data_IF_965242841377
#
_entry.id   IF_965242841377
#
_cell.length_a   1.000
_cell.length_b   1.000
_cell.length_c   1.000
_cell.angle_alpha   90.00
_cell.angle_beta   90.00
_cell.angle_gamma   90.00
#
_symmetry.space_group_name_H-M   'P 1'
#
loop_
_entity.id
_entity.type
_entity.pdbx_description
1 polymer ?
#
# COMPACT_ATOMS: atom_id res chain seq x y z
N UNK A 1 10.26 -4.62 37.20
CA UNK A 1 10.53 -5.80 37.93
C UNK A 1 9.50 -6.40 38.37
N UNK A 2 8.58 -7.51 37.52
CA UNK A 2 7.99 -8.88 38.11
C UNK A 2 8.01 -10.09 37.26
N UNK A 3 8.76 -10.88 37.62
CA UNK A 3 9.48 -11.91 37.22
C UNK A 3 8.39 -12.91 38.26
N UNK A 4 7.74 -14.11 36.92
CA UNK A 4 7.89 -15.25 37.58
C UNK A 4 6.84 -15.81 36.13
N UNK A 5 7.49 -16.89 35.66
CA UNK A 5 7.64 -18.39 35.47
C UNK A 5 6.45 -19.14 35.65
N UNK A 6 6.89 -19.82 34.20
CA UNK A 6 5.65 -20.58 34.02
C UNK A 6 6.19 -21.77 33.08
N UNK A 7 6.97 -23.14 34.20
CA UNK A 7 7.46 -24.17 33.53
C UNK A 7 5.99 -24.90 33.64
N UNK A 8 6.15 -25.69 32.12
CA UNK A 8 5.11 -26.75 32.05
C UNK A 8 5.45 -27.43 30.64
N UNK A 9 5.80 -29.24 31.21
CA UNK A 9 6.45 -29.79 29.91
C UNK A 9 4.67 -30.12 28.90
N UNK A 10 5.68 -30.17 27.87
CA UNK A 10 4.63 -31.26 26.73
C UNK A 10 5.63 -32.31 26.11
N UNK A 11 5.26 -33.27 25.65
CA UNK A 11 5.91 -34.33 25.28
C UNK A 11 6.26 -34.73 24.13
N UNK A 12 7.29 -35.79 24.35
CA UNK A 12 8.56 -35.82 23.10
C UNK A 12 7.24 -36.43 22.00
N UNK A 13 7.31 -36.36 20.79
CA UNK A 13 7.52 -36.30 19.28
C UNK A 13 8.07 -36.53 18.46
N UNK A 14 8.27 -38.02 18.31
CA UNK A 14 9.53 -38.73 17.16
C UNK A 14 10.17 -37.90 16.65
N UNK A 15 11.25 -38.01 16.31
CA UNK A 15 12.18 -37.83 14.92
C UNK A 15 12.50 -38.79 14.09
N UNK A 16 11.44 -39.34 13.12
CA UNK A 16 11.78 -39.91 12.33
C UNK A 16 13.21 -39.27 11.26
N UNK A 17 14.25 -39.90 10.92
CA UNK A 17 15.39 -39.64 10.47
C UNK A 17 14.93 -39.77 9.08
N UNK A 18 14.99 -38.98 8.11
CA UNK A 18 15.41 -38.86 6.49
C UNK A 18 16.17 -40.29 6.29
N UNK A 19 15.66 -40.99 5.20
CA UNK A 19 16.83 -41.72 4.18
C UNK A 19 17.44 -41.11 3.15
N UNK A 20 18.53 -41.25 3.60
CA UNK A 20 19.12 -40.60 2.27
C UNK A 20 18.95 -41.89 1.24
N UNK A 21 18.30 -41.41 0.05
CA UNK A 21 18.04 -41.96 -1.29
C UNK A 21 19.30 -41.56 -2.11
N UNK A 22 20.51 -42.62 -2.20
CA UNK A 22 21.18 -42.48 -3.57
C UNK A 22 20.71 -42.70 -4.74
N UNK A 23 21.41 -41.14 -5.81
CA UNK A 23 20.38 -41.11 -6.90
C UNK A 23 21.71 -41.42 -8.04
N UNK A 24 22.43 -42.13 -7.91
CA UNK A 24 23.77 -42.41 -9.21
C UNK A 24 22.66 -43.59 -10.47
N UNK A 25 22.96 -42.77 -11.43
CA UNK A 25 22.37 -43.91 -12.36
C UNK A 25 21.07 -43.56 -13.14
N UNK A 26 20.10 -42.89 -14.07
CA UNK A 26 19.77 -43.57 -15.36
C UNK A 26 19.58 -42.32 -16.27
N UNK A 27 20.05 -42.52 -17.36
CA UNK A 27 19.28 -42.02 -18.96
C UNK A 27 18.59 -40.99 -18.95
N UNK A 28 18.69 -39.87 -19.71
CA UNK A 28 18.13 -39.28 -20.58
C UNK A 28 16.25 -39.51 -20.61
N UNK A 29 15.97 -38.47 -21.14
CA UNK A 29 14.95 -38.68 -21.76
C UNK A 29 13.66 -38.59 -20.85
N UNK A 30 13.23 -37.51 -19.91
CA UNK A 30 12.14 -37.40 -19.58
C UNK A 30 11.19 -36.39 -19.66
N UNK A 31 10.36 -35.66 -20.39
CA UNK A 31 9.72 -34.25 -20.30
C UNK A 31 9.43 -34.03 -19.10
N UNK A 32 9.80 -32.54 -18.77
CA UNK A 32 8.89 -32.13 -17.48
C UNK A 32 8.03 -31.23 -17.77
N UNK A 33 6.70 -31.97 -18.52
CA UNK A 33 5.40 -31.17 -17.94
C UNK A 33 5.27 -31.43 -16.21
N UNK A 34 5.95 -30.53 -15.58
CA UNK A 34 5.94 -29.85 -14.41
C UNK A 34 4.25 -29.29 -14.10
N UNK A 35 2.91 -29.95 -13.93
CA UNK A 35 1.76 -28.97 -13.89
C UNK A 35 1.78 -27.75 -12.93
N UNK A 36 1.35 -26.54 -13.60
CA UNK A 36 1.20 -25.87 -12.76
C UNK A 36 -0.40 -25.53 -11.91
N UNK A 37 -0.41 -26.93 -11.26
CA UNK A 37 -1.33 -26.93 -10.53
C UNK A 37 -1.15 -26.60 -8.59
N UNK A 38 -1.36 -25.54 -8.30
CA UNK A 38 -1.66 -25.39 -7.23
C UNK A 38 -2.80 -26.06 -6.12
N UNK A 39 -2.12 -27.11 -5.70
CA UNK A 39 -3.34 -27.97 -4.35
C UNK A 39 -3.39 -26.38 -3.51
N UNK A 40 -4.52 -26.50 -3.09
CA UNK A 40 -4.94 -25.06 -2.08
C UNK A 40 -4.82 -25.66 -0.60
N UNK A 41 -4.45 -26.85 -0.31
CA UNK A 41 -4.08 -26.92 1.15
C UNK A 41 -2.65 -26.75 1.90
N UNK A 42 -1.50 -26.54 1.07
CA UNK A 42 -0.10 -26.71 1.25
C UNK A 42 0.34 -25.32 1.20
N UNK A 43 0.33 -24.69 2.37
CA UNK A 43 1.00 -23.08 2.14
C UNK A 43 2.63 -23.33 2.27
N UNK A 44 3.20 -24.28 1.26
CA UNK A 44 4.59 -24.05 1.14
C UNK A 44 4.94 -23.16 0.05
N UNK A 45 5.34 -21.95 0.19
CA UNK A 45 6.31 -21.65 -1.02
C UNK A 45 7.27 -22.65 -1.76
N UNK A 46 6.83 -23.58 -3.04
CA UNK A 46 8.01 -23.99 -3.13
C UNK A 46 9.11 -23.16 -3.86
N UNK A 47 9.98 -22.64 -3.09
CA UNK A 47 11.40 -21.72 -4.10
C UNK A 47 11.67 -23.47 -4.80
N UNK A 48 11.67 -22.38 -5.90
CA UNK A 48 12.28 -23.02 -7.01
C UNK A 48 13.74 -22.33 -6.90
N UNK A 49 14.53 -23.53 -6.46
CA UNK A 49 16.26 -24.06 -6.81
C UNK A 49 16.19 -24.05 -8.51
N UNK A 50 16.67 -23.11 -9.40
CA UNK A 50 17.74 -23.30 -10.19
C UNK A 50 18.82 -24.21 -10.48
N UNK A 51 19.04 -24.77 -11.11
CA UNK A 51 20.82 -25.18 -11.15
C UNK A 51 21.66 -24.57 -12.08
N UNK A 52 22.45 -24.14 -10.81
CA UNK A 52 23.76 -23.36 -11.21
C UNK A 52 24.31 -23.85 -12.94
N UNK A 53 23.79 -24.87 -13.54
CA UNK A 53 24.22 -24.78 -15.33
C UNK A 53 23.10 -24.79 -16.37
N UNK A 54 21.92 -23.99 -15.89
CA UNK A 54 21.20 -23.32 -17.30
C UNK A 54 20.52 -21.98 -16.78
N UNK A 55 21.42 -21.27 -17.78
CA UNK A 55 20.83 -19.67 -17.49
C UNK A 55 19.39 -19.59 -18.19
N UNK A 56 18.60 -18.96 -17.22
CA UNK A 56 17.01 -19.03 -17.07
C UNK A 56 16.84 -18.60 -18.55
N UNK A 57 15.88 -18.47 -19.64
CA UNK A 57 15.17 -17.76 -20.49
C UNK A 57 14.19 -16.71 -20.18
N UNK A 58 14.55 -15.33 -21.37
CA UNK A 58 13.99 -14.41 -21.01
C UNK A 58 12.52 -14.72 -20.31
N UNK A 59 11.36 -15.72 -21.21
CA UNK A 59 10.44 -16.00 -20.84
C UNK A 59 10.14 -16.72 -19.85
N UNK A 60 10.71 -17.78 -19.19
CA UNK A 60 10.98 -17.85 -17.68
C UNK A 60 11.06 -17.20 -17.14
N UNK A 61 11.81 -15.91 -16.79
CA UNK A 61 11.59 -14.81 -15.62
C UNK A 61 10.66 -13.91 -15.84
N UNK A 62 10.18 -13.78 -16.95
CA UNK A 62 9.06 -13.21 -17.54
C UNK A 62 7.39 -13.56 -16.42
N UNK A 63 7.61 -15.23 -17.08
CA UNK A 63 6.68 -16.15 -16.05
C UNK A 63 7.26 -15.93 -14.44
N UNK A 64 8.37 -15.59 -13.76
CA UNK A 64 8.39 -16.18 -12.32
C UNK A 64 7.75 -14.36 -11.99
N UNK A 65 8.48 -13.66 -12.83
CA UNK A 65 7.95 -12.17 -12.80
C UNK A 65 6.35 -11.85 -12.40
N UNK A 66 6.00 -12.61 -13.42
CA UNK A 66 4.66 -12.69 -13.55
C UNK A 66 3.61 -13.09 -12.24
N UNK A 67 4.21 -14.59 -12.11
CA UNK A 67 3.89 -15.67 -11.01
C UNK A 67 4.26 -14.72 -9.82
N UNK A 68 5.25 -14.07 -9.31
CA UNK A 68 5.36 -13.76 -8.22
C UNK A 68 4.28 -12.50 -7.98
N UNK A 69 4.37 -11.06 -8.98
CA UNK A 69 3.55 -10.07 -9.21
C UNK A 69 1.79 -10.31 -8.82
N UNK A 70 1.29 -12.16 -9.57
CA UNK A 70 -0.13 -12.14 -9.96
C UNK A 70 -0.26 -13.02 -8.82
N UNK A 71 0.37 -14.00 -8.06
CA UNK A 71 0.15 -14.42 -6.81
C UNK A 71 0.15 -13.89 -5.35
N UNK A 72 1.30 -12.51 -5.30
CA UNK A 72 1.28 -12.21 -4.20
C UNK A 72 1.32 -11.11 -3.64
N UNK A 73 0.23 -10.21 -4.67
CA UNK A 73 -0.04 -8.54 -4.24
C UNK A 73 -0.79 -8.60 -2.82
N UNK A 74 -0.89 -9.52 -2.10
CA UNK A 74 -0.74 -9.98 -0.20
C UNK A 74 0.53 -10.30 0.07
N UNK A 75 1.40 -9.21 0.41
CA UNK A 75 2.65 -8.84 0.87
C UNK A 75 3.19 -10.05 1.33
N UNK A 76 4.29 -11.14 1.10
CA UNK A 76 5.25 -11.18 2.32
C UNK A 76 6.84 -11.65 1.30
N UNK A 77 7.70 -10.73 1.48
CA UNK A 77 8.81 -10.76 0.51
C UNK A 77 9.23 -10.02 -1.18
N UNK A 78 9.43 -8.99 -0.93
CA UNK A 78 9.57 -8.16 -2.28
C UNK A 78 10.91 -8.17 -2.29
N UNK A 79 11.88 -8.39 -0.82
CA UNK A 79 13.22 -8.04 -0.42
C UNK A 79 13.61 -9.85 -1.01
N UNK A 80 13.22 -10.91 -0.55
CA UNK A 80 13.49 -12.39 -1.31
C UNK A 80 13.79 -11.94 -2.82
N UNK A 81 12.75 -11.36 -3.45
CA UNK A 81 12.57 -11.61 -4.75
C UNK A 81 13.60 -10.58 -5.63
N UNK A 82 14.47 -9.46 -4.42
CA UNK A 82 15.39 -8.62 -5.09
C UNK A 82 16.61 -9.35 -4.70
N UNK A 83 16.88 -10.35 -3.89
CA UNK A 83 17.98 -10.89 -3.56
C UNK A 83 17.98 -12.09 -4.23
N UNK A 84 17.22 -12.56 -4.87
CA UNK A 84 16.89 -13.84 -6.14
C UNK A 84 17.20 -13.02 -7.31
N UNK A 85 17.12 -11.68 -7.50
CA UNK A 85 17.48 -11.18 -8.38
C UNK A 85 18.73 -10.72 -8.96
N UNK A 86 19.38 -10.26 -7.54
CA UNK A 86 20.35 -10.10 -7.59
C UNK A 86 21.68 -10.85 -7.36
N UNK A 87 21.13 -12.17 -6.67
CA UNK A 87 21.75 -13.54 -7.00
C UNK A 87 21.83 -13.87 -8.81
N UNK A 88 20.98 -13.97 -9.34
CA UNK A 88 21.05 -13.83 -10.66
C UNK A 88 22.24 -12.73 -11.63
N UNK A 89 21.67 -11.75 -10.99
CA UNK A 89 22.54 -10.43 -11.65
C UNK A 89 24.23 -10.66 -11.90
N UNK A 90 24.99 -11.44 -10.50
CA UNK A 90 25.88 -11.80 -10.45
C UNK A 90 26.57 -13.12 -11.00
N UNK A 91 25.54 -13.70 -11.41
CA UNK A 91 25.83 -14.87 -12.18
C UNK A 91 25.93 -15.22 -14.23
N UNK A 92 25.48 -13.32 -14.63
CA UNK A 92 25.67 -13.03 -16.08
C UNK A 92 25.42 -11.85 -15.78
N UNK A 93 25.87 -11.28 -17.32
CA UNK A 93 25.63 -9.85 -17.56
C UNK A 93 24.16 -9.85 -17.49
N UNK A 94 23.39 -9.02 -16.72
CA UNK A 94 22.39 -9.07 -16.77
C UNK A 94 21.29 -8.80 -17.57
N UNK A 95 20.20 -9.71 -18.74
CA UNK A 95 19.55 -9.06 -19.46
C UNK A 95 18.61 -7.74 -19.28
N UNK A 96 18.34 -7.30 -20.21
CA UNK A 96 17.68 -5.47 -20.10
C UNK A 96 16.61 -6.03 -19.59
N UNK A 97 15.77 -6.98 -19.31
CA UNK A 97 14.70 -7.44 -19.09
C UNK A 97 14.43 -7.45 -17.15
N UNK A 98 15.69 -7.87 -17.34
CA UNK A 98 15.84 -7.98 -15.11
C UNK A 98 16.31 -6.57 -14.82
N UNK A 99 17.09 -5.70 -15.69
CA UNK A 99 16.78 -4.46 -15.12
C UNK A 99 15.82 -3.49 -15.02
N UNK A 100 15.06 -3.74 -15.83
CA UNK A 100 13.79 -3.50 -15.51
C UNK A 100 12.84 -3.89 -14.55
N UNK A 101 12.82 -4.90 -14.52
CA UNK A 101 12.39 -5.69 -13.37
C UNK A 101 12.54 -5.78 -11.92
N UNK A 102 14.02 -5.63 -11.61
CA UNK A 102 14.58 -4.69 -10.50
C UNK A 102 14.26 -3.28 -9.78
N UNK A 103 14.50 -2.88 -11.22
CA UNK A 103 14.09 -1.12 -10.40
C UNK A 103 12.42 -0.77 -10.56
N UNK A 104 11.14 -1.06 -11.53
CA UNK A 104 10.14 -1.69 -11.28
C UNK A 104 9.75 -1.93 -9.28
N UNK A 105 10.65 -2.95 -9.26
CA UNK A 105 10.42 -3.83 -7.91
C UNK A 105 10.91 -2.67 -6.79
N UNK A 106 11.97 -2.47 -6.89
CA UNK A 106 12.76 -1.70 -6.34
C UNK A 106 11.74 -0.10 -5.98
N UNK A 107 11.17 0.21 -7.06
CA UNK A 107 10.84 1.84 -6.81
C UNK A 107 8.95 1.72 -6.49
N UNK A 108 8.32 -0.11 -6.42
CA UNK A 108 7.53 -0.49 -5.85
C UNK A 108 7.44 -1.03 -4.38
N UNK A 109 8.41 -1.24 -3.98
CA UNK A 109 8.75 -1.43 -2.53
C UNK A 109 8.78 0.45 -1.58
N UNK A 110 9.80 1.27 -2.49
CA UNK A 110 9.35 2.94 -1.92
C UNK A 110 8.08 3.07 -1.76
N UNK A 111 7.72 2.96 -2.81
CA UNK A 111 6.44 2.98 -2.92
C UNK A 111 4.78 2.64 -1.79
N UNK A 112 5.29 1.18 -1.43
CA UNK A 112 4.45 0.15 -0.42
C UNK A 112 4.80 0.91 1.05
N UNK A 113 5.96 1.28 1.06
CA UNK A 113 6.98 1.59 2.11
C UNK A 113 6.20 3.18 2.19
N UNK A 114 5.92 3.98 1.49
CA UNK A 114 5.29 5.90 2.16
C UNK A 114 4.29 5.38 1.55
N UNK A 115 3.28 4.09 1.32
CA UNK A 115 1.59 4.17 1.30
C UNK A 115 1.73 3.85 3.03
N UNK A 116 2.29 2.60 3.68
CA UNK A 116 2.24 2.52 5.09
C UNK A 116 2.45 3.56 5.97
N UNK A 117 3.82 4.76 5.10
CA UNK A 117 3.79 5.80 6.22
C UNK A 117 2.62 7.02 6.17
N UNK A 118 1.96 6.73 5.32
CA UNK A 118 0.91 7.57 4.75
C UNK A 118 1.38 9.05 4.36
N UNK A 119 2.53 8.55 3.33
CA UNK A 119 2.88 9.71 2.76
C UNK A 119 2.41 10.47 1.79
N UNK A 120 1.11 10.86 1.43
CA UNK A 120 0.74 10.73 -0.07
C UNK A 120 0.89 11.61 -1.04
N UNK A 121 1.86 12.75 -0.65
CA UNK A 121 2.94 13.34 -1.67
C UNK A 121 4.11 12.50 -1.69
N UNK A 122 4.75 11.55 -1.15
CA UNK A 122 6.02 10.22 -1.97
C UNK A 122 5.08 9.09 -2.41
N UNK A 123 3.95 9.31 -1.86
CA UNK A 123 3.04 7.85 -2.66
C UNK A 123 2.81 8.61 -4.22
N UNK A 124 2.29 9.74 -4.56
CA UNK A 124 2.61 10.02 -6.09
C UNK A 124 3.56 10.63 -6.65
N UNK A 125 4.61 10.47 -5.91
CA UNK A 125 6.41 11.05 -6.41
C UNK A 125 6.88 9.49 -6.94
N UNK A 126 6.31 8.27 -6.09
CA UNK A 126 6.70 7.18 -6.60
C UNK A 126 5.89 6.06 -7.32
N UNK A 127 4.74 6.34 -7.56
CA UNK A 127 3.69 6.21 -8.99
C UNK A 127 4.45 6.55 -9.49
N UNK A 128 4.65 8.04 -9.68
CA UNK A 128 5.09 9.18 -11.34
C UNK A 128 6.44 8.05 -11.73
N UNK A 129 7.90 8.14 -10.82
CA UNK A 129 8.48 7.23 -11.08
C UNK A 129 8.59 6.04 -11.52
N UNK A 130 8.09 5.16 -11.14
CA UNK A 130 7.27 3.61 -11.54
C UNK A 130 6.63 3.59 -13.18
N UNK A 131 5.55 4.37 -13.02
CA UNK A 131 4.91 4.70 -14.61
C UNK A 131 6.20 5.40 -15.62
N UNK A 132 7.31 6.17 -15.29
CA UNK A 132 8.10 6.76 -16.05
C UNK A 132 9.13 5.52 -16.77
N UNK A 133 9.05 4.63 -15.78
CA UNK A 133 10.15 3.42 -16.53
C UNK A 133 9.57 2.04 -16.75
N UNK A 134 7.81 1.54 -16.35
CA UNK A 134 6.96 1.01 -17.46
C UNK A 134 7.18 1.62 -18.49
N UNK A 135 7.06 3.16 -18.66
CA UNK A 135 6.87 3.60 -20.35
C UNK A 135 7.91 3.14 -21.12
N UNK A 136 8.92 3.45 -20.20
CA UNK A 136 10.49 2.64 -20.85
C UNK A 136 10.85 1.50 -21.16
N UNK A 137 10.03 0.40 -20.09
CA UNK A 137 10.41 -0.83 -20.62
C UNK A 137 10.38 -1.50 -21.60
N UNK A 138 10.83 -2.65 -21.80
CA UNK A 138 10.32 -3.59 -22.96
C UNK A 138 9.37 -4.07 -22.90
N UNK A 139 8.47 -4.55 -24.08
CA UNK A 139 6.81 -4.78 -24.38
C UNK A 139 6.56 -6.10 -23.44
N UNK A 140 7.82 -7.05 -22.91
CA UNK A 140 7.58 -8.01 -22.23
C UNK A 140 7.54 -8.26 -20.52
N UNK A 141 7.82 -6.36 -20.26
CA UNK A 141 7.46 -5.92 -18.76
C UNK A 141 6.77 -5.37 -19.02
N UNK A 142 6.49 -4.14 -20.07
CA UNK A 142 4.81 -3.34 -19.90
C UNK A 142 3.94 -4.73 -20.12
N UNK A 143 3.55 -5.58 -20.78
CA UNK A 143 2.39 -6.53 -20.50
C UNK A 143 2.50 -7.27 -18.75
N UNK A 144 4.10 -7.76 -18.65
CA UNK A 144 3.70 -8.36 -17.17
C UNK A 144 3.28 -7.27 -15.91
N UNK A 145 3.70 -6.17 -16.25
CA UNK A 145 3.22 -4.87 -15.33
C UNK A 145 1.95 -4.20 -15.60
N UNK A 146 1.01 -4.71 -16.83
CA UNK A 146 0.22 -3.86 -16.96
C UNK A 146 -0.96 -3.19 -15.74
N UNK A 147 -1.15 -4.57 -14.87
CA UNK A 147 -2.32 -4.14 -13.75
C UNK A 147 -1.63 -3.44 -13.07
N UNK A 148 -0.74 -3.26 -12.76
CA UNK A 148 -0.12 -2.20 -11.90
C UNK A 148 -0.02 -1.00 -12.09
N UNK A 149 0.24 -1.04 -13.31
CA UNK A 149 0.28 0.66 -14.38
C UNK A 149 -1.14 0.70 -14.54
N UNK A 150 -2.23 0.39 -14.44
CA UNK A 150 -3.53 0.44 -15.41
C UNK A 150 -4.16 0.43 -13.36
N UNK A 151 -3.48 0.17 -12.28
CA UNK A 151 -3.95 0.68 -11.21
C UNK A 151 -3.62 1.79 -10.44
N UNK A 152 -1.86 2.20 -11.10
CA UNK A 152 -1.58 3.56 -10.27
C UNK A 152 -2.00 4.56 -11.41
N UNK A 153 -2.50 4.17 -12.83
CA UNK A 153 -2.11 5.49 -13.59
C UNK A 153 -2.73 6.56 -13.34
N UNK A 154 -3.81 6.31 -12.23
CA UNK A 154 -4.81 7.31 -12.54
C UNK A 154 -4.23 8.85 -11.74
N UNK A 155 -2.86 8.37 -10.87
CA UNK A 155 -2.31 9.50 -9.99
C UNK A 155 -1.36 9.99 -10.47
N UNK A 156 -1.27 10.21 -12.12
CA UNK A 156 -0.58 10.76 -12.93
C UNK A 156 -1.53 12.24 -13.06
N UNK A 157 -2.58 12.34 -12.14
CA UNK A 157 -3.90 13.15 -12.67
C UNK A 157 -3.77 14.23 -11.43
N UNK A 158 -3.16 13.69 -10.57
CA UNK A 158 -3.27 14.61 -8.91
C UNK A 158 -2.16 14.74 -8.34
N UNK A 159 -1.08 15.08 -9.33
CA UNK A 159 0.43 15.51 -9.65
C UNK A 159 0.50 16.99 -9.12
N UNK A 160 -0.58 17.82 -9.74
CA UNK A 160 -0.32 18.77 -9.36
C UNK A 160 -1.68 19.19 -8.64
N UNK A 161 -2.09 18.83 -8.41
CA UNK A 161 -3.85 19.14 -7.47
C UNK A 161 -3.23 19.54 -5.62
N UNK A 162 -4.46 19.90 -5.15
CA UNK A 162 -4.45 20.27 -4.04
C UNK A 162 -3.73 18.99 -2.69
N UNK A 163 -3.65 19.49 -1.97
CA UNK A 163 -2.88 18.16 -1.28
C UNK A 163 -4.03 17.24 -0.01
N UNK A 164 -5.29 17.72 0.20
CA UNK A 164 -6.42 16.75 0.84
C UNK A 164 -6.87 15.76 -0.69
N UNK A 165 -6.53 16.41 -2.14
CA UNK A 165 -6.73 15.60 -3.07
C UNK A 165 -5.99 14.48 -3.01
N UNK A 166 -4.80 14.86 -3.40
CA UNK A 166 -3.71 13.72 -2.80
C UNK A 166 -3.80 12.68 -2.49
N UNK A 167 -4.27 13.11 -0.86
CA UNK A 167 -4.68 12.33 0.18
C UNK A 167 -5.67 11.56 -0.01
N UNK A 168 -6.76 11.96 -0.64
CA UNK A 168 -7.94 11.06 -1.07
C UNK A 168 -7.52 9.73 -1.53
N UNK A 169 -6.51 10.56 -2.99
CA UNK A 169 -6.48 9.34 -4.18
C UNK A 169 -5.31 8.61 -3.48
N UNK A 170 -4.88 8.82 -2.74
CA UNK A 170 -3.57 7.99 -2.47
C UNK A 170 -4.78 6.94 -0.88
N UNK A 171 -5.87 7.43 -0.10
CA UNK A 171 -6.35 6.96 0.46
C UNK A 171 -6.99 5.37 -0.36
N UNK A 172 -7.74 6.20 -1.29
CA UNK A 172 -7.97 5.14 -2.49
C UNK A 172 -6.97 4.11 -2.95
N UNK A 173 -6.46 4.04 -3.06
CA UNK A 173 -4.79 3.31 -3.39
C UNK A 173 -4.77 2.35 -2.18
N UNK A 174 -5.23 2.99 -1.24
CA UNK A 174 -4.64 2.02 0.32
C UNK A 174 -5.96 0.96 0.22
N UNK A 175 -7.01 1.64 0.37
CA UNK A 175 -7.84 0.59 0.45
C UNK A 175 -8.10 -0.82 -0.85
N UNK A 176 -7.52 -0.22 -2.17
CA UNK A 176 -7.31 -1.26 -2.65
C UNK A 176 -6.21 -2.03 -2.90
N UNK A 177 -5.01 -1.49 -1.96
CA UNK A 177 -4.14 -2.77 -1.63
C UNK A 177 -4.63 -2.95 -0.23
N UNK A 178 -5.43 -3.20 0.51
CA UNK A 178 -5.99 -3.25 1.33
C UNK A 178 -5.45 -3.27 3.04
N UNK A 179 -4.65 -1.72 2.48
CA UNK A 179 -4.02 -1.21 3.85
C UNK A 179 -4.83 -0.20 4.16
N UNK A 180 -5.87 -0.39 5.66
CA UNK A 180 -6.80 0.14 6.01
C UNK A 180 -6.55 1.18 6.29
N UNK A 181 -5.70 1.06 7.43
CA UNK A 181 -4.79 1.77 8.48
C UNK A 181 -4.40 3.10 7.41
N UNK A 182 -3.51 2.91 6.71
CA UNK A 182 -3.61 3.96 5.71
C UNK A 182 -4.24 4.98 5.37
N UNK A 183 -5.49 4.06 4.99
CA UNK A 183 -6.61 4.60 3.91
C UNK A 183 -7.28 5.78 5.16
N UNK A 184 -7.12 4.71 6.50
CA UNK A 184 -8.29 5.61 7.60
C UNK A 184 -7.58 7.13 7.65
N UNK A 185 -6.22 7.44 8.56
CA UNK A 185 -5.34 7.91 8.62
C UNK A 185 -5.11 9.35 7.24
N UNK A 186 -4.97 8.59 6.53
CA UNK A 186 -5.16 9.84 4.95
C UNK A 186 -6.73 10.60 4.59
N UNK A 187 -7.58 9.55 5.36
CA UNK A 187 -8.80 10.53 4.70
C UNK A 187 -9.33 11.17 5.82
N UNK A 188 -8.78 11.09 6.92
CA UNK A 188 -8.76 12.12 7.91
C UNK A 188 -8.23 13.27 7.79
N UNK A 189 -6.64 13.04 7.31
CA UNK A 189 -5.74 14.10 7.17
C UNK A 189 -6.47 15.55 6.00
N UNK A 190 -6.88 15.22 4.92
CA UNK A 190 -7.31 15.27 3.97
C UNK A 190 -8.61 16.62 4.54
N UNK A 191 -9.22 15.78 5.16
CA UNK A 191 -10.18 17.15 5.46
C UNK A 191 -9.90 18.01 6.45
N UNK A 192 -9.22 17.33 7.47
CA UNK A 192 -8.23 18.63 8.20
C UNK A 192 -7.21 19.33 7.33
N UNK A 193 -6.60 18.87 6.54
CA UNK A 193 -6.09 19.51 5.36
C UNK A 193 -7.23 20.88 4.90
N UNK A 194 -7.77 20.37 4.53
CA UNK A 194 -9.48 20.96 3.78
C UNK A 194 -9.50 21.66 4.61
N UNK A 195 -10.10 21.80 5.83
CA UNK A 195 -10.59 22.64 6.98
C UNK A 195 -9.67 23.73 7.76
N UNK A 196 -8.50 23.19 7.49
CA UNK A 196 -7.47 24.29 7.96
C UNK A 196 -7.36 25.05 6.71
N UNK A 197 -7.24 25.23 5.46
CA UNK A 197 -7.29 26.06 4.70
C UNK A 197 -8.61 27.05 4.07
N UNK A 198 -10.29 26.43 4.83
CA UNK A 198 -11.20 26.78 4.93
C UNK A 198 -10.89 27.98 5.97
N UNK A 199 -10.52 27.45 6.84
CA UNK A 199 -10.64 28.28 8.20
C UNK A 199 -9.83 28.90 9.02
N UNK A 200 -8.16 28.92 8.38
CA UNK A 200 -7.33 29.16 8.90
C UNK A 200 -7.15 30.65 8.09
N UNK A 201 -6.31 31.60 8.63
CA UNK A 201 -5.79 32.59 7.98
C UNK A 201 -4.19 32.73 7.40
N UNK A 202 -3.88 30.70 7.02
CA UNK A 202 -2.20 31.05 7.16
C UNK A 202 -2.19 31.54 5.88
N UNK A 203 -1.29 33.08 5.36
CA UNK A 203 -0.96 33.41 4.35
C UNK A 203 0.00 32.32 3.08
N UNK A 204 0.48 31.11 3.83
CA UNK A 204 1.36 30.10 2.94
C UNK A 204 0.05 28.85 2.49
N UNK A 205 -0.15 29.03 1.65
CA UNK A 205 -1.29 28.73 1.02
C UNK A 205 -0.71 27.22 0.13
N UNK A 206 0.74 26.82 0.30
CA UNK A 206 1.70 25.90 -0.06
C UNK A 206 1.02 24.11 -0.32
N UNK A 207 -0.32 24.61 0.24
CA UNK A 207 -1.14 23.07 0.21
C UNK A 207 -1.88 22.74 -0.46
N UNK A 208 -2.42 24.27 -1.54
CA UNK A 208 -3.41 24.27 -2.65
C UNK A 208 -1.80 24.69 -3.57
N UNK A 209 -0.98 24.98 -3.52
CA UNK A 209 -0.07 25.33 -5.02
C UNK A 209 0.91 24.33 -5.38
N UNK A 210 1.42 23.92 -4.14
CA UNK A 210 2.72 23.11 -3.98
C UNK A 210 2.14 21.39 -3.47
N UNK A 211 1.37 21.20 -3.02
CA UNK A 211 0.50 19.91 -2.88
C UNK A 211 1.18 19.53 -1.08
N UNK A 212 1.83 20.41 -0.87
CA UNK A 212 2.52 20.46 0.87
C UNK A 212 2.15 21.13 1.95
N UNK A 213 2.20 20.69 3.23
CA UNK A 213 1.97 21.90 3.50
C UNK A 213 3.07 22.30 4.96
N UNK A 214 3.57 23.05 4.85
CA UNK A 214 4.53 23.84 6.00
C UNK A 214 4.10 24.38 7.68
N UNK A 215 2.99 24.28 7.78
CA UNK A 215 2.33 24.96 8.94
C UNK A 215 1.64 23.83 10.11
N UNK A 216 2.46 23.25 10.54
CA UNK A 216 2.44 21.96 11.58
C UNK A 216 1.56 22.56 12.34
N UNK A 217 1.58 23.54 13.38
CA UNK A 217 1.20 24.39 14.48
C UNK A 217 0.01 24.36 14.32
N UNK A 218 -0.35 25.52 13.05
CA UNK A 218 -1.62 25.98 12.94
C UNK A 218 -2.60 24.49 12.25
N UNK A 219 -2.40 23.68 11.91
CA UNK A 219 -3.17 22.51 11.85
C UNK A 219 -3.76 21.63 13.12
N UNK A 220 -2.55 21.67 13.77
CA UNK A 220 -2.94 20.95 15.53
C UNK A 220 -4.24 22.21 16.15
N UNK A 221 -4.08 23.51 15.99
CA UNK A 221 -5.06 24.42 16.35
C UNK A 221 -6.14 24.56 15.50
N UNK A 222 -6.12 24.02 14.55
CA UNK A 222 -7.64 23.46 13.44
C UNK A 222 -8.41 22.51 13.91
N UNK A 223 -7.65 21.30 14.34
CA UNK A 223 -7.90 20.08 14.50
C UNK A 223 -8.28 20.07 16.01
N UNK A 224 -8.29 21.30 16.93
CA UNK A 224 -8.37 21.28 18.45
C UNK A 224 -9.26 22.38 18.52
N UNK A 225 -9.53 22.96 17.49
CA UNK A 225 -10.65 23.80 17.29
C UNK A 225 -11.91 22.94 17.43
N UNK A 226 -12.23 22.07 16.02
CA UNK A 226 -13.04 21.37 15.33
C UNK A 226 -12.99 20.35 16.26
N UNK A 227 -12.61 19.60 17.33
CA UNK A 227 -12.65 19.00 18.30
C UNK A 227 -13.72 19.59 19.33
N UNK A 228 -13.21 20.69 19.90
CA UNK A 228 -14.03 21.10 20.83
C UNK A 228 -15.18 21.73 20.36
N UNK A 229 -15.77 21.97 18.97
CA UNK A 229 -16.95 22.11 18.33
C UNK A 229 -17.86 21.19 18.68
N UNK A 230 -17.25 19.89 17.88
CA UNK A 230 -17.81 18.99 17.97
C UNK A 230 -18.26 18.00 19.07
N UNK A 231 -17.88 18.32 20.49
CA UNK A 231 -18.23 17.85 21.77
C UNK A 231 -18.95 19.25 22.13
N UNK A 232 -19.38 20.34 21.18
CA UNK A 232 -20.44 21.25 21.70
C UNK A 232 -19.82 22.20 22.80
N UNK A 233 -18.51 22.31 23.21
CA UNK A 233 -17.77 22.90 24.01
C UNK A 233 -18.29 24.61 23.45
N UNK A 234 -18.00 25.17 22.33
CA UNK A 234 -18.65 25.91 22.02
C UNK A 234 -19.62 25.94 20.60
N UNK A 235 -20.40 27.27 20.41
CA UNK A 235 -20.82 27.26 19.28
C UNK A 235 -20.36 27.34 18.24
N UNK A 236 -20.54 26.70 16.87
CA UNK A 236 -19.60 27.44 16.14
C UNK A 236 -20.50 28.55 15.26
N UNK A 237 -18.95 29.15 14.65
CA UNK A 237 -19.84 30.88 13.95
C UNK A 237 -20.53 30.62 12.71
N UNK A 238 -20.15 29.89 11.96
CA UNK A 238 -21.00 29.53 10.61
C UNK A 238 -21.44 28.16 10.33
N UNK A 239 -22.11 27.89 9.59
CA UNK A 239 -22.90 26.56 8.93
C UNK A 239 -21.73 25.64 8.47
N UNK A 240 -20.63 26.36 7.63
CA UNK A 240 -19.45 25.91 7.34
C UNK A 240 -18.50 25.13 8.53
N UNK A 241 -18.28 25.50 9.47
CA UNK A 241 -17.44 25.47 10.91
C UNK A 241 -18.10 24.28 11.33
N UNK A 242 -19.48 24.02 11.07
CA UNK A 242 -20.22 23.48 12.08
C UNK A 242 -20.20 21.85 11.18
N UNK A 243 -20.76 21.70 9.53
CA UNK A 243 -20.34 21.00 9.12
C UNK A 243 -18.53 20.26 8.98
N UNK A 244 -17.81 21.06 9.15
CA UNK A 244 -16.51 20.29 8.75
C UNK A 244 -16.35 19.80 10.71
N UNK A 245 -16.82 20.66 11.43
CA UNK A 245 -16.56 19.91 12.55
C UNK A 245 -17.04 18.38 12.88
N UNK A 246 -18.73 18.52 12.44
CA UNK A 246 -19.17 17.04 12.71
C UNK A 246 -18.68 16.22 11.57
N UNK A 247 -18.13 16.67 10.28
CA UNK A 247 -17.36 15.85 9.69
C UNK A 247 -16.09 14.82 9.80
N UNK A 248 -14.97 15.95 11.00
CA UNK A 248 -13.96 16.08 10.80
C UNK A 248 -13.89 14.95 12.28
N UNK A 249 -14.96 15.49 13.01
CA UNK A 249 -14.97 14.80 14.55
C UNK A 249 -15.49 13.14 14.59
N UNK A 250 -16.53 12.90 14.00
CA UNK A 250 -17.33 11.91 13.65
C UNK A 250 -16.28 10.91 13.36
N UNK A 251 -15.19 11.27 11.66
CA UNK A 251 -14.24 10.11 11.20
C UNK A 251 -13.05 10.42 12.34
N UNK A 252 -12.15 11.03 13.05
CA UNK A 252 -11.20 11.38 13.99
C UNK A 252 -11.74 10.41 14.69
N UNK A 253 -13.12 10.65 15.65
CA UNK A 253 -13.43 9.60 16.63
C UNK A 253 -13.25 8.26 16.25
N UNK A 254 -13.79 7.63 15.25
CA UNK A 254 -14.20 6.03 14.65
C UNK A 254 -12.93 5.88 14.22
N UNK A 255 -11.91 6.80 13.69
CA UNK A 255 -10.70 6.52 13.52
C UNK A 255 -9.66 5.71 14.80
N UNK A 256 -9.57 6.74 15.55
CA UNK A 256 -9.34 6.83 16.63
C UNK A 256 -9.95 5.36 17.67
N UNK A 257 -10.98 4.86 17.28
CA UNK A 257 -11.82 4.09 17.88
C UNK A 257 -10.76 2.55 17.54
N UNK A 258 -11.03 2.66 15.87
CA UNK A 258 -10.21 1.27 15.15
C UNK A 258 -9.20 1.31 15.59
N UNK A 259 -8.18 2.42 15.52
CA UNK A 259 -6.61 2.54 15.98
C UNK A 259 -5.69 2.29 17.53
N UNK A 260 -7.38 2.55 18.43
CA UNK A 260 -6.89 2.03 19.75
C UNK A 260 -7.09 0.84 19.78
N UNK A 261 -8.52 0.04 18.93
CA UNK A 261 -8.62 -1.35 19.21
C UNK A 261 -8.73 -2.01 17.63
N UNK A 262 -7.58 -1.59 17.40
CA UNK A 262 -6.42 -2.49 16.31
C UNK A 262 -6.69 -4.00 16.71
N UNK A 263 -7.92 -4.72 15.65
CA UNK A 263 -8.55 -6.06 16.00
C UNK A 263 -9.11 -6.56 17.02
N UNK A 264 -9.94 -5.51 18.19
CA UNK A 264 -10.68 -6.94 18.25
C UNK A 264 -10.84 -7.87 18.12
N UNK A 265 -10.91 -9.34 18.53
CA UNK A 265 -11.01 -10.49 17.63
C UNK A 265 -12.80 -10.98 17.13
N UNK A 266 -13.36 -9.67 17.18
CA UNK A 266 -15.13 -9.65 16.52
C UNK A 266 -15.37 -8.57 15.40
N UNK A 267 -14.28 -8.12 14.60
CA UNK A 267 -14.24 -7.51 13.68
C UNK A 267 -13.76 -8.48 12.60
N UNK A 268 -14.67 -9.06 11.70
CA UNK A 268 -13.96 -9.28 10.38
C UNK A 268 -13.18 -8.86 9.24
N UNK A 269 -12.36 -8.81 8.67
CA UNK A 269 -11.64 -8.11 7.17
C UNK A 269 -12.97 -7.42 6.26
N UNK A 270 -13.60 -8.30 6.17
CA UNK A 270 -15.16 -7.26 5.31
C UNK A 270 -16.01 -6.01 6.30
N UNK A 271 -16.15 -6.18 7.46
CA UNK A 271 -16.69 -5.47 8.31
C UNK A 271 -15.39 -4.11 8.28
N UNK A 272 -14.35 -4.63 7.88
CA UNK A 272 -13.35 -3.30 8.23
C UNK A 272 -13.34 -2.73 6.77
N UNK A 273 -13.31 -3.36 5.63
CA UNK A 273 -13.15 -2.60 4.37
C UNK A 273 -14.57 -1.56 4.51
N UNK A 274 -15.61 -2.41 4.89
CA UNK A 274 -16.78 -1.33 4.29
C UNK A 274 -16.93 -0.52 5.58
N UNK A 275 -16.53 -0.10 6.47
CA UNK A 275 -16.12 1.36 7.59
C UNK A 275 -14.98 2.41 7.08
N UNK A 276 -14.02 1.30 6.32
CA UNK A 276 -13.09 2.13 5.55
C UNK A 276 -13.50 3.09 4.28
N UNK A 277 -14.61 2.24 3.40
CA UNK A 277 -14.80 2.60 2.78
C UNK A 277 -16.18 4.14 2.60
N UNK A 278 -16.87 3.78 3.84
CA UNK A 278 -17.57 4.95 4.24
C UNK A 278 -16.69 6.07 4.69
N UNK A 279 -16.05 6.05 5.64
CA UNK A 279 -15.28 7.06 6.21
C UNK A 279 -14.25 7.66 4.75
N UNK A 280 -14.34 6.71 3.85
CA UNK A 280 -13.66 7.46 2.28
C UNK A 280 -14.71 8.11 1.91
N UNK A 281 -16.23 7.67 1.51
CA UNK A 281 -16.92 8.40 1.03
C UNK A 281 -17.67 9.72 1.93
N UNK A 282 -17.09 9.62 2.97
CA UNK A 282 -17.29 10.73 3.80
C UNK A 282 -16.28 11.74 3.76
N UNK A 283 -15.22 11.73 3.52
CA UNK A 283 -14.17 12.35 3.39
C UNK A 283 -13.90 13.36 2.16
N UNK A 284 -14.29 12.08 1.03
CA UNK A 284 -14.95 12.99 -0.19
C UNK A 284 -15.90 14.07 -0.19
N UNK A 285 -17.38 13.29 0.22
CA UNK A 285 -18.18 14.69 0.06
C UNK A 285 -18.09 15.68 0.75
N UNK A 286 -17.04 15.70 1.77
CA UNK A 286 -17.24 17.07 2.61
C UNK A 286 -15.89 17.54 2.80
N UNK A 287 -14.83 17.37 1.34
CA UNK A 287 -14.15 18.65 0.36
C UNK A 287 -14.61 18.78 -0.58
N UNK A 288 -15.37 17.71 -1.04
CA UNK A 288 -16.26 17.98 -2.71
C UNK A 288 -17.48 18.83 -2.80
N UNK A 289 -18.35 18.90 -1.55
CA UNK A 289 -19.80 19.43 -1.45
C UNK A 289 -19.77 20.40 -1.96
N UNK A 290 -20.76 20.87 -3.76
CA UNK A 290 -20.51 22.13 -4.15
C UNK A 290 -21.35 23.83 -3.45
N UNK A 291 -21.62 23.38 -2.09
CA UNK A 291 -21.75 24.44 -0.99
C UNK A 291 -20.37 25.66 -0.93
N UNK A 292 -19.35 25.12 -1.86
CA UNK A 292 -18.14 26.01 -1.37
C UNK A 292 -17.29 26.26 -2.42
N UNK A 293 -17.96 26.66 -3.68
CA UNK A 293 -17.97 27.11 -5.21
C UNK A 293 -16.31 26.27 -5.92
N UNK A 294 -16.27 25.04 -6.10
CA UNK A 294 -15.34 24.33 -7.32
C UNK A 294 -15.78 23.38 -7.65
N UNK A 295 -16.17 22.71 -8.68
CA UNK A 295 -16.35 21.33 -8.88
C UNK A 295 -14.94 20.75 -9.02
N UNK A 296 -14.70 19.92 -8.50
CA UNK A 296 -13.29 18.84 -8.73
C UNK A 296 -14.21 17.81 -9.40
N UNK A 297 -13.89 17.67 -10.60
CA UNK A 297 -14.19 16.51 -11.12
C UNK A 297 -12.83 15.90 -11.61
N UNK A 298 -12.17 15.15 -10.20
CA UNK A 298 -10.93 14.48 -10.20
C UNK A 298 -10.81 13.23 -9.13
N UNK A 299 -11.86 12.42 -8.73
CA UNK A 299 -12.16 11.76 -7.99
C UNK A 299 -13.17 10.44 -8.61
#
# INVERSE_FOLDING_TARGET
MWSNSFSGNYEKRLYKKPRLINLNETSSEKLYHGSLNPSPEDGGASILLLSDKEKPTEEYLVTIIQHYIFSRMNVINSENLLQELDRYGRLSAMPRTLIYARKILKIYDEFQTNLKLCSAVKVVEKALDLLDVLERAPVSIKEAFKPLHDKIGFLKKVRDSPLWVKQLSVARVAIDEGEYLSALILSREAILTYSCITLSTCGDKSCIKKGFCLNASMRDDIECYLMKLFFREFKPQTFETRLLSEAYGSVKTKVEKISKGLFSLRLKGKDVKKIVEEIYVKAVETVTREGLGGSFNYL
#
